data_IF_181887543093
#
_entry.id   IF_181887543093
#
_cell.length_a   1.000
_cell.length_b   1.000
_cell.length_c   1.000
_cell.angle_alpha   90.00
_cell.angle_beta   90.00
_cell.angle_gamma   90.00
#
_symmetry.space_group_name_H-M   'P 1'
#
loop_
_entity.id
_entity.type
_entity.pdbx_description
1 polymer ?
#
# COMPACT_ATOMS: atom_id res chain seq x y z
N UNK A 1 11.19 0.34 42.58
CA UNK A 1 10.13 0.27 41.61
C UNK A 1 10.67 0.27 40.19
N UNK A 2 11.23 -0.20 39.74
CA UNK A 2 12.34 -0.04 38.17
C UNK A 2 11.31 -0.69 37.02
N UNK A 3 11.16 0.42 36.52
CA UNK A 3 10.21 0.40 35.45
C UNK A 3 10.83 -0.39 34.66
N UNK A 4 10.24 -1.56 33.81
CA UNK A 4 10.84 -2.25 33.15
C UNK A 4 11.33 -1.81 31.66
N UNK A 5 12.55 -2.32 31.25
CA UNK A 5 12.59 -1.60 29.55
C UNK A 5 11.40 -1.75 28.62
N UNK A 6 11.53 -0.77 28.02
CA UNK A 6 10.11 -0.80 26.73
C UNK A 6 10.74 -1.66 25.93
N UNK A 7 9.87 -2.54 25.60
CA UNK A 7 9.77 -3.50 24.18
C UNK A 7 10.38 -2.71 23.08
N UNK A 8 11.92 -2.95 22.63
CA UNK A 8 12.16 -2.55 21.08
C UNK A 8 10.99 -2.52 20.02
N UNK A 9 10.90 -1.79 19.49
CA UNK A 9 9.64 -1.45 18.39
C UNK A 9 9.25 -2.74 17.53
N UNK A 10 8.17 -2.76 17.78
CA UNK A 10 8.45 -4.28 16.75
C UNK A 10 8.40 -4.10 15.07
N UNK A 11 9.04 -4.34 14.45
CA UNK A 11 9.75 -4.60 13.27
C UNK A 11 9.18 -4.34 12.59
N UNK A 12 8.26 -3.19 11.79
CA UNK A 12 7.37 -3.16 11.15
C UNK A 12 8.08 -3.57 9.63
N UNK A 13 7.31 -4.75 9.06
CA UNK A 13 8.00 -5.30 7.93
C UNK A 13 6.97 -4.75 6.79
N UNK A 14 7.59 -4.27 6.18
CA UNK A 14 6.75 -3.78 4.63
C UNK A 14 6.79 -5.08 3.63
N UNK A 15 5.54 -4.85 2.98
CA UNK A 15 5.29 -6.26 1.90
C UNK A 15 5.14 -5.42 0.43
N UNK A 16 6.03 -5.88 -0.34
CA UNK A 16 5.00 -5.51 -1.48
C UNK A 16 3.69 -6.14 -2.51
N UNK A 17 3.13 -5.50 -2.37
CA UNK A 17 2.07 -5.05 -3.61
C UNK A 17 2.16 -4.71 -4.64
N UNK A 18 2.42 -5.79 -5.61
CA UNK A 18 2.25 -4.94 -7.02
C UNK A 18 1.03 -5.05 -8.03
N UNK A 19 1.02 -3.81 -7.39
CA UNK A 19 -0.36 -2.82 -8.52
C UNK A 19 -0.30 -2.15 -9.75
N UNK A 20 -1.31 -2.36 -10.95
CA UNK A 20 -1.45 -1.25 -11.65
C UNK A 20 -1.52 -0.39 -11.83
N UNK A 21 -1.80 0.45 -12.63
CA UNK A 21 -2.21 2.68 -12.47
C UNK A 21 -3.34 2.07 -12.11
N UNK A 22 -4.18 1.76 -12.48
CA UNK A 22 -5.68 1.48 -12.37
C UNK A 22 -6.25 1.14 -11.06
N UNK A 23 -5.02 0.05 -10.27
CA UNK A 23 -5.78 -0.39 -9.12
C UNK A 23 -4.90 0.42 -8.52
N UNK A 24 -3.93 1.37 -8.17
CA UNK A 24 -3.36 2.46 -7.46
C UNK A 24 -4.41 3.52 -7.38
N UNK A 25 -5.25 3.65 -8.27
CA UNK A 25 -5.63 5.43 -8.23
C UNK A 25 -7.23 4.78 -7.71
N UNK A 26 -7.35 3.59 -7.93
CA UNK A 26 -8.69 3.13 -7.05
C UNK A 26 -8.61 3.02 -5.09
N UNK A 27 -7.10 2.55 -5.19
CA UNK A 27 -7.20 2.56 -3.94
C UNK A 27 -6.94 4.00 -2.78
N UNK A 28 -6.10 4.78 -4.05
CA UNK A 28 -6.20 6.18 -3.77
C UNK A 28 -7.57 6.75 -3.31
N UNK A 29 -8.70 6.84 -4.64
CA UNK A 29 -9.88 6.93 -4.29
C UNK A 29 -10.57 6.45 -3.10
N UNK A 30 -10.32 5.45 -2.66
CA UNK A 30 -11.25 5.06 -1.62
C UNK A 30 -10.46 5.42 -0.70
N UNK A 31 -9.26 5.58 0.06
CA UNK A 31 -8.36 5.90 0.83
C UNK A 31 -9.13 7.42 1.02
N UNK A 32 -8.88 8.28 0.19
CA UNK A 32 -9.16 9.92 0.34
C UNK A 32 -10.70 9.41 0.52
N UNK A 33 -11.63 9.28 -0.20
CA UNK A 33 -12.91 9.36 0.16
C UNK A 33 -13.16 9.24 1.71
N UNK A 34 -12.59 7.30 2.18
CA UNK A 34 -12.60 7.44 3.53
C UNK A 34 -12.35 8.00 4.22
N UNK A 35 -11.43 9.04 4.42
CA UNK A 35 -10.56 10.12 5.30
C UNK A 35 -11.24 11.43 5.36
N UNK A 36 -11.69 11.65 3.93
CA UNK A 36 -13.04 12.88 4.34
C UNK A 36 -13.99 12.80 4.53
N UNK A 37 -14.87 11.53 4.17
CA UNK A 37 -15.98 11.08 4.61
C UNK A 37 -16.82 10.54 5.60
N UNK A 38 -15.95 9.70 5.83
CA UNK A 38 -16.19 8.33 6.36
C UNK A 38 -15.18 8.46 8.02
N UNK A 39 -16.68 8.21 9.20
CA UNK A 39 -16.18 7.56 10.33
C UNK A 39 -14.89 6.55 10.78
N UNK A 40 -14.04 6.95 9.96
CA UNK A 40 -13.06 6.07 10.66
C UNK A 40 -12.18 6.69 11.77
N UNK A 41 -11.71 5.07 12.18
CA UNK A 41 -10.47 4.81 13.73
C UNK A 41 -9.26 5.85 13.83
N UNK A 42 -9.07 6.59 14.78
CA UNK A 42 -7.75 7.44 14.53
C UNK A 42 -6.92 6.57 14.56
N UNK A 43 -6.71 5.87 14.80
CA UNK A 43 -5.42 4.66 14.23
C UNK A 43 -5.73 4.08 13.10
N UNK A 44 -6.56 4.09 12.20
CA UNK A 44 -6.77 3.29 11.18
C UNK A 44 -6.25 4.90 9.78
N UNK A 45 -6.99 6.21 10.33
CA UNK A 45 -6.39 6.85 9.55
C UNK A 45 -5.14 7.25 9.48
N UNK A 46 -3.97 6.62 10.71
CA UNK A 46 -3.15 7.17 10.82
C UNK A 46 -2.41 6.27 9.41
N UNK A 47 -2.84 5.05 9.65
CA UNK A 47 -2.27 3.89 8.42
C UNK A 47 -3.03 4.57 6.80
N UNK A 48 -4.03 4.79 6.92
CA UNK A 48 -4.57 5.39 5.33
C UNK A 48 -3.61 6.29 5.12
N UNK A 49 -3.22 7.16 6.10
CA UNK A 49 -2.06 8.55 5.27
C UNK A 49 -1.26 7.79 4.66
N UNK A 50 -0.31 7.07 5.61
CA UNK A 50 0.85 5.85 5.24
C UNK A 50 0.61 5.31 4.05
N UNK A 51 -0.68 4.94 3.56
CA UNK A 51 -0.84 4.22 2.50
C UNK A 51 -1.06 5.32 1.29
N UNK A 52 -1.83 6.63 1.29
CA UNK A 52 -1.16 7.65 0.69
C UNK A 52 -0.34 8.23 0.63
N UNK A 53 0.58 8.21 0.97
CA UNK A 53 1.59 8.28 1.17
C UNK A 53 2.57 7.39 0.34
N UNK A 54 2.53 6.06 0.40
CA UNK A 54 3.15 5.29 -0.21
C UNK A 54 3.09 5.15 -2.00
N UNK A 55 1.52 5.42 -2.14
CA UNK A 55 1.09 5.08 -3.47
C UNK A 55 1.70 6.62 -4.32
N UNK A 56 2.42 7.69 -3.70
CA UNK A 56 2.71 8.51 -4.59
C UNK A 56 4.07 8.05 -4.22
N UNK A 57 4.52 7.91 -3.57
CA UNK A 57 5.87 7.29 -3.99
C UNK A 57 6.46 5.99 -4.82
N UNK A 58 5.33 5.27 -4.85
CA UNK A 58 5.58 4.13 -6.02
C UNK A 58 5.32 4.50 -7.07
N UNK A 59 4.55 5.54 -7.32
CA UNK A 59 4.37 6.28 -8.69
C UNK A 59 5.61 7.46 -9.09
N UNK A 60 6.25 7.64 -7.71
CA UNK A 60 7.33 8.77 -8.41
C UNK A 60 8.58 7.96 -8.64
N UNK A 61 8.75 6.26 -8.12
CA UNK A 61 9.59 5.17 -8.37
C UNK A 61 10.10 5.10 -10.05
N UNK A 62 8.76 5.43 -10.64
CA UNK A 62 9.29 5.02 -11.82
C UNK A 62 10.00 6.06 -12.61
N UNK A 63 9.83 7.04 -11.61
CA UNK A 63 10.52 8.25 -12.77
C UNK A 63 11.90 8.43 -12.03
N UNK A 64 12.31 8.31 -10.59
CA UNK A 64 13.68 8.54 -10.11
C UNK A 64 14.23 6.98 -10.11
N UNK A 65 13.73 5.98 -10.77
CA UNK A 65 14.81 4.32 -11.27
C UNK A 65 14.68 3.87 -12.20
N UNK A 66 14.19 4.37 -13.54
CA UNK A 66 13.63 3.79 -14.47
C UNK A 66 14.69 2.46 -15.12
N UNK A 67 15.70 2.47 -14.75
CA UNK A 67 16.62 1.44 -15.15
C UNK A 67 16.17 -0.13 -14.30
N UNK A 68 16.03 0.34 -12.44
CA UNK A 68 15.77 -0.77 -12.31
C UNK A 68 14.27 -1.30 -12.57
N UNK A 69 13.24 -0.01 -12.75
CA UNK A 69 12.07 -0.67 -13.00
C UNK A 69 11.77 -1.86 -14.10
N UNK A 70 12.48 -0.87 -15.33
CA UNK A 70 13.20 -1.90 -16.39
C UNK A 70 13.15 -2.80 -16.46
N UNK A 71 13.82 -3.49 -15.79
CA UNK A 71 14.51 -5.10 -15.07
C UNK A 71 13.39 -5.62 -14.85
N UNK A 72 13.10 -5.66 -13.99
CA UNK A 72 11.88 -5.98 -12.73
C UNK A 72 10.63 -6.34 -13.94
N UNK A 73 10.18 -5.37 -15.01
CA UNK A 73 9.31 -5.54 -16.11
C UNK A 73 9.83 -6.84 -17.32
N UNK A 74 10.90 -6.66 -17.24
CA UNK A 74 11.77 -7.75 -18.16
C UNK A 74 11.72 -9.25 -17.60
N UNK A 75 12.11 -9.32 -16.36
CA UNK A 75 11.83 -10.52 -15.81
C UNK A 75 10.69 -10.80 -14.81
N UNK A 76 9.56 -10.43 -14.78
CA UNK A 76 8.60 -10.57 -14.17
C UNK A 76 7.40 -11.09 -15.88
N UNK A 77 7.63 -9.90 -16.49
CA UNK A 77 6.54 -10.05 -18.07
C UNK A 77 5.05 -8.88 -17.66
N UNK A 78 5.05 -8.58 -16.37
CA UNK A 78 4.32 -7.55 -15.88
C UNK A 78 3.83 -5.97 -16.71
N UNK A 79 2.98 -5.80 -17.04
CA UNK A 79 2.10 -4.38 -17.90
C UNK A 79 3.81 -3.38 -17.10
N UNK A 80 3.80 -2.11 -18.36
CA UNK A 80 4.66 -0.88 -17.68
C UNK A 80 4.07 -0.37 -17.05
N UNK A 81 3.14 -0.35 -16.34
CA UNK A 81 2.62 0.53 -15.19
C UNK A 81 2.58 -0.12 -13.68
N UNK A 82 2.47 -1.45 -13.53
CA UNK A 82 3.12 -2.16 -12.25
C UNK A 82 4.30 -2.10 -11.68
N UNK A 83 3.47 -2.17 -10.54
CA UNK A 83 4.55 -1.36 -9.39
C UNK A 83 4.39 -1.58 -7.89
N UNK A 84 5.52 -2.01 -7.02
CA UNK A 84 4.94 -2.27 -5.61
C UNK A 84 4.97 -1.07 -5.13
N UNK A 85 3.38 -1.41 -4.50
CA UNK A 85 2.84 -0.58 -3.16
C UNK A 85 3.45 -1.33 -1.59
N UNK A 86 4.51 -0.61 -1.30
CA UNK A 86 4.97 -1.88 -0.09
C UNK A 86 3.81 -1.66 1.34
N UNK A 87 3.26 -1.86 1.87
CA UNK A 87 2.61 -2.22 3.15
C UNK A 87 2.64 -3.13 4.38
N UNK A 88 1.91 -2.24 5.81
CA UNK A 88 2.36 -3.64 6.51
C UNK A 88 1.20 -3.71 6.65
N UNK A 89 1.00 -4.93 7.80
CA UNK A 89 -0.16 -5.72 8.15
C UNK A 89 -1.19 -4.83 8.53
N UNK A 90 -0.93 -4.14 9.32
CA UNK A 90 -2.10 -2.72 10.01
C UNK A 90 -2.37 -1.77 8.26
N UNK A 91 -1.41 -1.48 7.76
CA UNK A 91 -1.63 -0.60 6.38
C UNK A 91 -2.86 -1.70 5.06
N UNK A 92 -2.21 -2.58 5.42
CA UNK A 92 -3.20 -3.32 4.24
C UNK A 92 -4.58 -3.86 4.49
N UNK A 93 -5.02 -4.06 5.97
CA UNK A 93 -5.55 -4.75 6.83
C UNK A 93 -6.79 -3.62 6.85
N UNK A 94 -6.30 -1.74 7.08
CA UNK A 94 -7.15 -1.02 6.97
C UNK A 94 -7.36 -0.56 5.63
N UNK A 95 -6.74 -0.82 4.44
CA UNK A 95 -7.46 -0.50 2.94
C UNK A 95 -8.66 -1.71 2.87
N UNK A 96 -8.29 -3.09 3.12
CA UNK A 96 -9.33 -4.15 2.90
C UNK A 96 -10.49 -4.03 3.54
N UNK A 97 -10.65 -3.43 4.75
CA UNK A 97 -11.67 -2.92 5.40
C UNK A 97 -12.60 -1.39 5.28
N UNK A 98 -12.02 -0.84 4.08
CA UNK A 98 -12.86 0.08 3.34
C UNK A 98 -14.15 -0.12 2.35
N UNK A 99 -15.50 0.16 2.60
CA UNK A 99 -16.37 -0.35 2.29
C UNK A 99 -16.47 0.14 0.54
N UNK A 100 -16.07 1.41 0.48
CA UNK A 100 -15.88 1.66 -1.27
C UNK A 100 -14.57 1.07 -2.26
N UNK A 101 -14.04 0.31 -1.40
CA UNK A 101 -13.13 -0.40 -2.69
C UNK A 101 -13.40 -1.71 -3.12
N UNK A 102 -12.82 -1.83 -4.31
CA UNK A 102 -13.96 -2.25 -5.34
C UNK A 102 -13.14 -3.66 -5.05
N UNK A 103 -13.91 -4.78 -5.94
CA UNK A 103 -14.12 -6.39 -5.00
C UNK A 103 -12.42 -6.72 -6.34
N UNK A 104 -12.38 -5.94 -7.52
CA UNK A 104 -11.21 -6.48 -8.22
C UNK A 104 -9.88 -5.93 -7.96
N UNK A 105 -9.69 -4.67 -7.29
CA UNK A 105 -8.46 -4.46 -6.68
C UNK A 105 -8.26 -4.91 -5.16
N UNK A 106 -9.40 -5.01 -4.06
CA UNK A 106 -9.16 -6.15 -3.18
C UNK A 106 -8.59 -7.37 -3.32
N UNK A 107 -9.42 -7.80 -4.45
CA UNK A 107 -8.49 -9.34 -5.26
C UNK A 107 -6.62 -8.74 -5.72
N UNK A 108 -6.42 -7.80 -6.14
CA UNK A 108 -4.88 -7.82 -6.36
C UNK A 108 -4.14 -7.65 -5.14
N UNK A 109 -4.89 -6.83 -4.23
CA UNK A 109 -4.35 -6.72 -2.78
C UNK A 109 -4.14 -7.78 -2.28
N UNK A 110 -4.64 -9.04 -2.30
CA UNK A 110 -4.76 -9.64 -1.61
C UNK A 110 -4.12 -11.33 -2.54
N UNK A 111 -4.30 -10.96 -3.65
CA UNK A 111 -3.79 -12.45 -5.05
C UNK A 111 -2.75 -12.33 -4.74
N UNK A 112 -1.59 -13.77 -5.89
CA UNK A 112 -0.48 -14.25 -5.82
C UNK A 112 0.60 -12.94 -6.50
N UNK A 113 -0.06 -11.67 -6.37
CA UNK A 113 1.21 -10.68 -6.86
C UNK A 113 1.38 -9.66 -5.67
N UNK A 114 0.80 -10.09 -4.43
CA UNK A 114 1.34 -9.79 -3.13
C UNK A 114 2.26 -10.86 -2.40
N UNK A 115 3.50 -10.22 -2.51
CA UNK A 115 4.39 -11.34 -1.72
C UNK A 115 4.68 -11.40 -0.08
#
# INVERSE_FOLDING_TARGET
MSVPPAAAPEHVVLVPHWLTAVDREEVERAVTEALEVGPVHPVAAIHLGDVLTELHVAAAREFVWPAPVARVRLATGWGADVVPVRLSALELASVLSLPGLEPVTRAALTGGRSA
#
